data_IF_263737835286
#
_entry.id   IF_263737835286
#
_cell.length_a   1.000
_cell.length_b   1.000
_cell.length_c   1.000
_cell.angle_alpha   90.00
_cell.angle_beta   90.00
_cell.angle_gamma   90.00
#
_symmetry.space_group_name_H-M   'P 1'
#
loop_
_entity.id
_entity.type
_entity.pdbx_description
1 polymer ?
#
# COMPACT_ATOMS: atom_id res chain seq x y z
N UNK A 1 -24.18 -7.36 -2.68
CA UNK A 1 -22.64 -6.85 -1.76
C UNK A 1 -22.98 -5.61 -1.33
N UNK A 2 -21.79 -5.40 -0.26
CA UNK A 2 -21.88 -4.04 0.58
C UNK A 2 -22.12 -3.37 -0.24
N UNK A 3 -22.63 -1.90 -0.62
CA UNK A 3 -22.51 -0.44 -1.28
C UNK A 3 -21.83 0.19 -0.20
N UNK A 4 -20.58 0.59 -1.06
CA UNK A 4 -19.59 1.39 -0.38
C UNK A 4 -19.89 3.35 -0.73
N UNK A 5 -19.88 3.62 0.02
CA UNK A 5 -19.90 5.24 0.11
C UNK A 5 -18.52 6.10 0.53
N UNK A 6 -18.45 6.35 -0.79
CA UNK A 6 -17.21 7.79 -0.66
C UNK A 6 -18.21 9.51 -0.30
N UNK A 7 -17.47 9.79 0.90
CA UNK A 7 -18.27 11.15 1.63
C UNK A 7 -16.65 12.28 1.29
N UNK A 8 -16.65 12.58 0.43
CA UNK A 8 -16.26 14.01 0.97
C UNK A 8 -16.84 15.38 1.57
N UNK A 9 -16.02 15.92 2.57
CA UNK A 9 -16.91 17.02 3.09
C UNK A 9 -15.63 17.84 2.79
N UNK A 10 -16.22 18.85 1.94
CA UNK A 10 -15.31 20.41 2.04
C UNK A 10 -16.12 21.70 2.98
N UNK A 11 -15.19 22.32 3.42
CA UNK A 11 -15.19 23.71 4.19
C UNK A 11 -14.92 24.41 2.93
N UNK A 12 -15.95 25.12 2.19
CA UNK A 12 -15.28 26.09 1.16
C UNK A 12 -15.10 27.94 1.96
N UNK A 13 -14.68 28.31 1.48
CA UNK A 13 -14.20 29.80 1.36
C UNK A 13 -15.17 30.80 1.40
N UNK A 14 -15.53 31.41 2.51
CA UNK A 14 -16.64 32.41 2.35
C UNK A 14 -17.14 32.80 1.20
N UNK A 15 -17.88 33.35 1.17
CA UNK A 15 -19.10 33.26 -0.14
C UNK A 15 -18.92 32.24 -1.38
N UNK A 16 -17.91 30.60 -1.15
CA UNK A 16 -17.81 30.41 -2.24
C UNK A 16 -18.68 29.01 -2.57
N UNK A 17 -19.62 28.70 -2.04
CA UNK A 17 -20.22 27.86 -1.95
C UNK A 17 -20.93 26.90 -2.65
N UNK A 18 -21.54 27.88 -3.62
CA UNK A 18 -22.03 27.44 -5.23
C UNK A 18 -21.32 27.51 -6.19
N UNK A 19 -20.54 28.41 -6.02
CA UNK A 19 -19.06 28.53 -7.28
C UNK A 19 -18.35 26.88 -6.87
N UNK A 20 -18.26 26.66 -5.98
CA UNK A 20 -17.44 25.41 -5.40
C UNK A 20 -18.16 24.29 -6.18
N UNK A 21 -19.78 24.02 -5.65
CA UNK A 21 -20.81 23.08 -6.35
C UNK A 21 -20.75 23.03 -7.73
N UNK A 22 -20.98 24.36 -8.55
CA UNK A 22 -20.68 24.36 -9.72
C UNK A 22 -19.23 23.88 -10.25
N UNK A 23 -18.32 24.20 -9.92
CA UNK A 23 -16.89 23.85 -10.62
C UNK A 23 -16.76 21.93 -10.19
N UNK A 24 -17.36 21.51 -9.21
CA UNK A 24 -17.49 20.05 -8.65
C UNK A 24 -18.20 19.36 -9.68
N UNK A 25 -19.05 19.68 -9.46
CA UNK A 25 -20.48 19.24 -10.51
C UNK A 25 -20.08 18.85 -12.20
N UNK A 26 -19.23 20.15 -12.34
CA UNK A 26 -19.29 20.19 -14.14
C UNK A 26 -17.48 19.34 -13.94
N UNK A 27 -16.70 19.78 -13.51
CA UNK A 27 -15.38 19.25 -13.32
C UNK A 27 -15.32 18.07 -12.95
N UNK A 28 -15.26 17.10 -11.74
CA UNK A 28 -14.79 16.35 -10.99
C UNK A 28 -15.96 15.33 -11.14
N UNK A 29 -17.48 15.75 -11.19
CA UNK A 29 -18.16 14.39 -11.14
C UNK A 29 -18.20 13.43 -12.81
N UNK A 30 -18.22 14.54 -13.47
CA UNK A 30 -17.82 13.70 -14.96
C UNK A 30 -16.72 12.29 -14.61
N UNK A 31 -15.72 12.41 -14.44
CA UNK A 31 -14.71 11.88 -14.56
C UNK A 31 -15.10 10.81 -13.16
N UNK A 32 -15.80 11.07 -12.14
CA UNK A 32 -15.88 10.27 -11.13
C UNK A 32 -17.33 9.10 -11.61
N UNK A 33 -17.86 9.86 -12.42
CA UNK A 33 -19.08 9.07 -13.30
C UNK A 33 -18.10 7.64 -14.10
N UNK A 34 -17.55 8.13 -15.01
CA UNK A 34 -16.85 7.79 -15.79
C UNK A 34 -15.95 6.46 -15.39
N UNK A 35 -15.55 6.68 -14.04
CA UNK A 35 -14.92 5.51 -13.07
C UNK A 35 -15.62 4.36 -12.34
N UNK A 36 -16.89 5.06 -12.61
CA UNK A 36 -17.68 3.90 -12.21
C UNK A 36 -18.68 4.47 -10.96
N UNK A 37 -18.31 6.01 -10.61
CA UNK A 37 -19.27 6.18 -8.80
C UNK A 37 -20.82 6.55 -9.44
N UNK A 38 -21.42 6.38 -8.48
CA UNK A 38 -22.66 7.24 -8.60
C UNK A 38 -23.10 8.61 -7.53
N UNK A 39 -23.21 9.48 -8.11
CA UNK A 39 -23.61 10.50 -7.07
C UNK A 39 -24.77 10.51 -6.57
N UNK A 40 -25.00 10.08 -5.17
CA UNK A 40 -26.34 9.75 -4.10
C UNK A 40 -27.10 11.66 -3.37
N UNK A 41 -25.57 12.25 -3.25
CA UNK A 41 -26.43 13.91 -2.66
C UNK A 41 -25.24 14.71 -2.42
N UNK A 42 -25.94 16.10 -2.89
CA UNK A 42 -24.91 17.32 -2.50
C UNK A 42 -25.73 17.74 -1.57
N UNK A 43 -25.06 18.22 -0.43
CA UNK A 43 -26.20 18.48 1.32
C UNK A 43 -24.85 19.79 1.12
N UNK A 44 -25.55 20.63 2.01
CA UNK A 44 -25.33 22.51 2.15
C UNK A 44 -25.07 22.60 3.80
N UNK A 45 -24.69 22.45 4.55
CA UNK A 45 -24.49 23.12 6.31
C UNK A 45 -24.09 24.33 6.25
N UNK A 46 -24.69 25.50 7.34
CA UNK A 46 -26.01 25.53 7.30
C UNK A 46 -26.34 25.72 5.92
N UNK A 47 -28.05 25.11 5.86
CA UNK A 47 -28.65 25.16 4.24
C UNK A 47 -29.15 26.71 4.07
N UNK A 48 -28.54 27.62 3.74
CA UNK A 48 -28.58 28.56 3.68
C UNK A 48 -27.22 29.44 3.03
N UNK A 49 -26.92 29.88 1.69
CA UNK A 49 -25.97 30.64 1.02
C UNK A 49 -25.49 31.59 1.74
N UNK A 50 -24.24 32.13 2.11
CA UNK A 50 -23.17 32.88 2.70
C UNK A 50 -22.42 33.76 2.10
N UNK A 51 -22.73 35.04 1.60
CA UNK A 51 -22.09 35.91 0.43
C UNK A 51 -20.50 36.11 2.16
N UNK A 52 -20.10 36.51 2.65
CA UNK A 52 -19.37 36.30 3.67
C UNK A 52 -19.00 35.44 4.41
N UNK A 53 -19.36 34.05 4.68
CA UNK A 53 -19.09 33.02 5.82
C UNK A 53 -18.98 31.89 4.96
N UNK A 54 -18.19 30.78 5.15
CA UNK A 54 -18.57 29.81 4.83
C UNK A 54 -19.51 28.37 5.18
N UNK A 55 -19.84 27.65 3.84
CA UNK A 55 -20.62 26.52 4.25
C UNK A 55 -19.42 25.20 4.10
N UNK A 56 -20.38 23.86 4.91
CA UNK A 56 -19.50 22.71 4.45
C UNK A 56 -20.81 22.04 3.93
N UNK A 57 -19.88 21.73 2.70
CA UNK A 57 -20.84 20.63 1.44
C UNK A 57 -20.05 19.00 1.63
N UNK A 58 -20.93 18.62 2.17
CA UNK A 58 -21.24 17.24 2.03
C UNK A 58 -21.31 16.50 1.19
N UNK A 59 -20.81 15.67 0.10
CA UNK A 59 -20.51 15.19 -0.97
C UNK A 59 -20.45 13.96 -0.55
N UNK A 60 -21.78 12.77 -1.27
CA UNK A 60 -22.27 11.56 -0.68
C UNK A 60 -22.26 10.70 -2.61
N UNK A 61 -21.02 9.63 -2.87
CA UNK A 61 -21.29 9.18 -3.97
C UNK A 61 -21.49 7.44 -3.49
N UNK A 62 -21.59 6.30 -4.49
CA UNK A 62 -22.08 5.45 -3.89
C UNK A 62 -21.07 4.04 -5.18
N UNK A 63 -20.89 3.17 -4.97
CA UNK A 63 -20.31 1.96 -5.34
C UNK A 63 -21.00 0.98 -5.47
N UNK A 64 -21.15 -0.30 -6.10
CA UNK A 64 -21.82 -1.18 -5.54
C UNK A 64 -21.16 -2.52 -4.75
N UNK A 65 -20.00 -2.40 -4.95
CA UNK A 65 -19.59 -3.64 -3.62
C UNK A 65 -17.94 -2.70 -3.83
N UNK A 66 -17.09 -3.22 -2.95
CA UNK A 66 -15.81 -3.00 -2.50
C UNK A 66 -14.31 -3.56 -4.05
N UNK A 67 -14.70 -4.36 -4.62
CA UNK A 67 -14.77 -5.06 -5.98
C UNK A 67 -14.18 -3.45 -6.59
N UNK A 68 -15.69 -2.87 -6.85
CA UNK A 68 -16.37 -1.74 -7.62
C UNK A 68 -15.10 -0.59 -7.34
N UNK A 69 -15.04 -0.67 -6.07
CA UNK A 69 -14.40 0.87 -5.22
C UNK A 69 -12.41 0.42 -5.80
N UNK A 70 -12.01 -0.69 -5.89
CA UNK A 70 -11.06 -0.75 -6.01
C UNK A 70 -10.72 -0.54 -7.53
N UNK A 71 -11.67 -0.97 -8.55
CA UNK A 71 -11.52 -0.73 -10.29
C UNK A 71 -11.61 0.73 -10.42
N UNK A 72 -12.20 1.36 -9.66
CA UNK A 72 -12.80 2.85 -9.14
C UNK A 72 -11.14 3.89 -9.34
N UNK A 73 -10.52 3.03 -8.09
CA UNK A 73 -8.95 3.76 -6.99
C UNK A 73 -8.35 3.42 -8.35
N UNK A 74 -7.97 1.79 -8.85
CA UNK A 74 -6.97 1.90 -9.92
C UNK A 74 -6.89 2.33 -11.26
N UNK A 75 -8.44 2.69 -11.49
CA UNK A 75 -8.68 4.28 -12.92
C UNK A 75 -7.45 4.99 -11.91
N UNK A 76 -8.42 5.59 -11.16
CA UNK A 76 -7.85 7.19 -10.61
C UNK A 76 -6.22 7.56 -10.37
N UNK A 77 -5.54 6.27 -9.84
CA UNK A 77 -4.15 6.70 -9.02
C UNK A 77 -3.31 6.82 -10.20
N UNK A 78 -3.27 6.46 -11.48
CA UNK A 78 -1.96 6.53 -12.25
C UNK A 78 -2.86 8.00 -13.02
N UNK A 79 -3.72 8.32 -12.76
CA UNK A 79 -4.58 9.59 -14.14
C UNK A 79 -4.11 10.76 -12.90
N UNK A 80 -3.41 12.06 -13.23
CA UNK A 80 -2.59 13.13 -12.80
C UNK A 80 -3.93 14.70 -13.14
N UNK A 81 -4.73 13.91 -13.63
CA UNK A 81 -5.80 15.14 -14.15
C UNK A 81 -6.36 15.29 -12.86
N UNK A 82 -7.04 14.59 -11.86
CA UNK A 82 -7.60 14.10 -10.66
C UNK A 82 -6.86 14.94 -9.60
N UNK A 83 -5.90 14.96 -9.01
CA UNK A 83 -4.67 15.66 -8.75
C UNK A 83 -4.76 16.91 -8.96
N UNK A 84 -4.53 17.28 -10.42
CA UNK A 84 -5.03 18.83 -11.18
C UNK A 84 -6.28 19.52 -10.96
N UNK A 85 -7.03 18.68 -10.89
CA UNK A 85 -8.28 19.29 -10.63
C UNK A 85 -8.66 20.43 -9.32
N UNK A 86 -8.36 19.17 -8.46
CA UNK A 86 -8.06 19.34 -7.06
C UNK A 86 -7.61 20.76 -6.68
N UNK A 87 -6.29 20.68 -7.45
CA UNK A 87 -5.14 21.87 -7.05
C UNK A 87 -5.69 23.02 -7.61
N UNK A 88 -6.45 23.07 -8.71
CA UNK A 88 -6.82 24.41 -9.58
C UNK A 88 -8.07 24.90 -8.95
N UNK A 89 -8.85 23.94 -8.03
CA UNK A 89 -10.07 25.00 -7.23
C UNK A 89 -10.11 24.83 -5.84
N UNK A 90 -8.56 25.37 -5.08
CA UNK A 90 -7.75 25.23 -4.22
C UNK A 90 -8.49 26.95 -3.48
N UNK A 91 -8.60 27.53 -4.14
CA UNK A 91 -8.97 28.94 -3.78
C UNK A 91 -10.51 29.22 -3.24
N UNK A 92 -11.37 27.82 -3.42
CA UNK A 92 -12.64 27.70 -3.18
C UNK A 92 -12.78 26.77 -1.87
N UNK A 93 -11.86 26.28 -1.30
CA UNK A 93 -11.51 25.44 -0.39
C UNK A 93 -10.79 25.56 1.00
N UNK A 94 -11.57 25.69 2.03
CA UNK A 94 -11.11 25.99 3.49
C UNK A 94 -10.40 24.66 3.90
N UNK A 95 -11.18 23.62 4.06
CA UNK A 95 -10.72 22.40 4.73
C UNK A 95 -11.34 20.98 3.84
N UNK A 96 -10.95 19.75 3.63
CA UNK A 96 -11.64 19.52 2.91
C UNK A 96 -10.92 17.45 3.40
N UNK A 97 -11.71 16.78 3.92
CA UNK A 97 -11.75 15.52 4.14
C UNK A 97 -12.42 14.41 2.84
N UNK A 98 -12.14 12.99 2.91
CA UNK A 98 -12.28 12.03 2.17
C UNK A 98 -12.52 10.96 3.16
N UNK A 99 -13.97 10.54 3.23
CA UNK A 99 -13.95 9.33 4.12
C UNK A 99 -14.72 7.98 3.18
N UNK A 100 -14.68 6.77 3.11
CA UNK A 100 -15.18 5.95 2.78
C UNK A 100 -16.00 4.85 4.38
N UNK A 101 -17.58 4.76 3.72
CA UNK A 101 -18.00 3.87 4.73
C UNK A 101 -18.98 3.02 4.21
N UNK A 102 -19.75 2.24 5.17
CA UNK A 102 -20.80 1.09 4.66
C UNK A 102 -21.70 1.88 5.56
N UNK A 103 -23.04 1.20 5.01
CA UNK A 103 -24.37 1.24 5.61
C UNK A 103 -24.17 0.55 7.15
N UNK A 104 -25.31 1.01 8.23
CA UNK A 104 -24.59 1.20 9.74
C UNK A 104 -25.36 -0.73 10.06
N UNK A 105 -26.17 -1.11 9.26
CA UNK A 105 -26.95 -2.97 9.56
C UNK A 105 -25.89 -3.56 8.38
N UNK A 106 -24.91 -3.20 7.83
CA UNK A 106 -23.94 -4.03 7.15
C UNK A 106 -22.41 -4.41 7.95
N UNK A 107 -22.57 -3.58 9.21
CA UNK A 107 -21.16 -3.76 9.43
C UNK A 107 -21.79 -4.97 10.89
N UNK A 108 -20.89 -6.04 10.67
CA UNK A 108 -21.46 -7.48 11.24
C UNK A 108 -20.13 -7.48 12.06
N UNK A 109 -18.31 -6.89 11.70
CA UNK A 109 -17.41 -7.52 12.59
C UNK A 109 -17.25 -6.67 13.28
N UNK A 110 -17.08 -7.22 14.56
CA UNK A 110 -15.82 -6.68 15.68
C UNK A 110 -14.68 -6.88 15.67
N UNK A 111 -13.86 -5.75 16.10
CA UNK A 111 -12.49 -5.94 15.89
C UNK A 111 -11.64 -7.26 16.47
N UNK A 112 -11.24 -8.40 16.37
CA UNK A 112 -11.01 -9.29 16.82
C UNK A 112 -9.53 -9.42 17.19
N UNK A 113 -9.64 -9.53 18.72
CA UNK A 113 -8.02 -9.65 19.61
C UNK A 113 -7.65 -10.70 18.78
N UNK A 114 -5.71 -10.90 18.29
CA UNK A 114 -5.06 -11.06 18.14
C UNK A 114 -4.33 -12.06 18.94
N UNK A 115 -4.98 -13.15 18.77
CA UNK A 115 -4.06 -14.23 19.51
C UNK A 115 -2.93 -15.37 18.57
N UNK A 116 -2.15 -15.98 19.48
CA UNK A 116 -1.74 -17.20 19.11
C UNK A 116 -0.31 -16.08 18.72
N UNK A 117 0.22 -15.14 18.61
CA UNK A 117 1.38 -14.62 18.10
C UNK A 117 2.56 -15.10 18.70
N UNK A 118 3.70 -15.07 17.65
CA UNK A 118 5.28 -14.94 18.41
C UNK A 118 5.85 -14.28 17.45
N UNK A 119 6.40 -13.40 18.33
CA UNK A 119 7.54 -12.41 17.73
C UNK A 119 8.90 -13.20 18.13
N UNK A 120 9.65 -12.33 16.63
CA UNK A 120 10.63 -13.18 16.96
C UNK A 120 11.64 -11.94 17.01
N UNK A 121 13.34 -12.52 17.18
CA UNK A 121 14.40 -12.03 17.24
C UNK A 121 14.66 -11.11 16.09
N UNK A 122 15.36 -9.20 16.25
CA UNK A 122 15.40 -8.81 14.85
C UNK A 122 16.64 -9.22 14.62
N UNK A 123 16.22 -9.20 12.95
CA UNK A 123 17.31 -9.76 12.14
C UNK A 123 17.64 -8.14 11.32
N UNK A 124 18.50 -8.57 10.17
CA UNK A 124 18.54 -7.74 9.00
C UNK A 124 17.58 -8.15 7.70
N UNK A 125 16.75 -7.67 7.27
CA UNK A 125 16.22 -8.21 5.71
C UNK A 125 16.54 -7.23 4.57
N UNK A 126 17.31 -8.17 3.36
CA UNK A 126 17.69 -7.43 2.27
C UNK A 126 16.75 -7.90 1.36
N UNK A 127 15.81 -6.75 0.65
CA UNK A 127 15.02 -7.16 -0.50
C UNK A 127 15.47 -7.01 -1.89
N UNK A 128 15.83 -7.32 -3.04
CA UNK A 128 15.94 -7.00 -4.10
C UNK A 128 14.90 -7.37 -5.50
N UNK A 129 14.27 -6.60 -6.23
CA UNK A 129 13.14 -6.57 -7.00
C UNK A 129 13.98 -6.63 -8.27
N UNK A 130 14.04 -7.73 -9.18
CA UNK A 130 15.23 -7.33 -10.33
C UNK A 130 14.29 -7.77 -11.30
N UNK A 131 14.13 -6.67 -12.15
CA UNK A 131 14.07 -6.83 -13.77
C UNK A 131 15.08 -7.33 -14.06
N UNK A 132 14.92 -8.39 -15.30
CA UNK A 132 16.29 -9.17 -16.20
C UNK A 132 15.36 -9.46 -17.50
N UNK A 133 16.68 -9.55 -18.77
CA UNK A 133 16.40 -9.57 -19.93
C UNK A 133 15.53 -10.66 -19.59
N UNK A 134 13.93 -11.13 -20.88
CA UNK A 134 13.49 -12.63 -20.41
C UNK A 134 14.49 -13.97 -21.18
N UNK A 135 14.79 -13.76 -22.01
CA UNK A 135 15.90 -14.77 -22.38
C UNK A 135 16.78 -15.34 -21.70
N UNK A 136 17.07 -14.50 -20.39
CA UNK A 136 17.87 -14.85 -20.10
C UNK A 136 17.91 -15.27 -18.13
N UNK A 137 16.08 -14.96 -18.21
CA UNK A 137 15.81 -14.76 -16.89
C UNK A 137 15.99 -16.29 -16.17
N UNK A 138 16.13 -18.04 -16.96
CA UNK A 138 16.54 -18.54 -16.27
C UNK A 138 17.76 -18.90 -15.68
N UNK A 139 19.12 -18.25 -16.42
CA UNK A 139 20.34 -18.36 -16.13
C UNK A 139 20.68 -17.05 -14.76
N UNK A 140 20.25 -15.79 -14.84
CA UNK A 140 20.40 -15.14 -13.93
C UNK A 140 19.85 -15.67 -12.17
N UNK A 141 18.19 -16.43 -12.67
CA UNK A 141 17.84 -17.13 -11.23
C UNK A 141 18.75 -18.04 -10.86
N UNK A 142 19.12 -18.89 -11.57
CA UNK A 142 19.96 -19.92 -11.16
C UNK A 142 21.72 -19.12 -10.28
N UNK A 143 21.96 -17.93 -10.91
CA UNK A 143 23.35 -17.32 -10.52
C UNK A 143 22.44 -16.79 -9.43
N UNK A 144 21.74 -16.09 -9.08
CA UNK A 144 20.87 -15.38 -8.03
C UNK A 144 20.87 -16.73 -6.86
N UNK A 145 20.27 -17.90 -7.10
CA UNK A 145 19.81 -18.95 -6.40
C UNK A 145 21.47 -19.23 -5.82
N UNK A 146 22.08 -19.07 -6.29
CA UNK A 146 23.50 -20.35 -6.03
C UNK A 146 24.34 -18.86 -5.30
N UNK A 147 24.20 -17.93 -6.06
CA UNK A 147 24.80 -16.43 -4.66
C UNK A 147 23.95 -16.50 -3.31
N UNK A 148 22.84 -16.72 -3.34
CA UNK A 148 22.48 -17.02 -2.60
C UNK A 148 22.18 -17.57 -0.74
N UNK A 149 22.38 -19.29 -1.59
CA UNK A 149 22.73 -20.74 -0.81
C UNK A 149 24.25 -19.97 -0.44
N UNK A 150 25.02 -19.48 -1.23
CA UNK A 150 26.56 -18.99 -0.68
C UNK A 150 26.88 -17.61 0.45
N UNK A 151 25.67 -17.11 0.69
CA UNK A 151 25.98 -15.71 1.26
C UNK A 151 25.67 -15.54 3.05
N UNK A 152 25.18 -17.16 3.43
CA UNK A 152 25.14 -17.23 4.99
C UNK A 152 24.08 -16.70 5.37
N UNK A 153 23.02 -16.38 4.56
CA UNK A 153 21.81 -16.20 5.09
C UNK A 153 20.88 -17.31 6.25
N UNK A 154 20.30 -16.46 6.93
CA UNK A 154 19.50 -17.76 8.25
C UNK A 154 18.54 -17.92 7.00
N UNK A 155 17.44 -17.29 6.17
CA UNK A 155 16.68 -17.75 5.24
C UNK A 155 16.81 -16.94 3.53
N UNK A 156 16.56 -17.40 2.76
CA UNK A 156 16.78 -16.79 1.20
C UNK A 156 15.77 -17.33 0.58
N UNK A 157 14.76 -16.71 -0.48
CA UNK A 157 13.98 -16.80 -1.22
C UNK A 157 14.35 -15.66 -2.12
N UNK A 158 14.18 -17.25 -3.30
CA UNK A 158 15.07 -16.69 -4.59
C UNK A 158 14.05 -17.08 -5.80
N UNK A 159 12.80 -15.96 -6.01
CA UNK A 159 11.92 -16.75 -6.66
C UNK A 159 11.02 -16.01 -8.00
N UNK A 160 11.00 -16.28 -9.30
CA UNK A 160 10.13 -15.79 -9.76
C UNK A 160 8.52 -14.65 -9.44
N UNK A 161 8.64 -13.56 -9.53
CA UNK A 161 7.07 -12.71 -9.27
C UNK A 161 5.82 -13.70 -9.97
N UNK A 162 4.91 -13.58 -9.16
CA UNK A 162 3.69 -13.51 -9.75
C UNK A 162 2.64 -12.50 -10.28
N UNK A 163 2.24 -13.24 -11.25
CA UNK A 163 1.44 -11.95 -12.01
C UNK A 163 0.46 -11.39 -10.58
N UNK A 164 0.57 -9.91 -10.95
CA UNK A 164 -0.56 -8.73 -9.96
C UNK A 164 0.84 -8.35 -9.31
N UNK A 165 1.79 -8.63 -9.16
CA UNK A 165 2.98 -7.41 -9.16
C UNK A 165 3.05 -6.34 -9.80
N UNK A 166 2.99 -5.32 -9.16
CA UNK A 166 3.61 -3.98 -9.58
C UNK A 166 5.08 -3.54 -9.33
N UNK A 167 5.61 -2.94 -10.73
CA UNK A 167 6.89 -2.29 -10.33
C UNK A 167 8.04 -3.21 -9.36
N UNK A 168 7.45 -5.09 -9.03
CA UNK A 168 7.88 -5.92 -8.37
C UNK A 168 9.04 -6.83 -9.09
N UNK A 169 9.89 -6.43 -9.85
CA UNK A 169 10.92 -7.08 -10.41
C UNK A 169 9.77 -8.38 -11.02
N UNK A 170 10.61 -9.12 -11.88
CA UNK A 170 10.66 -10.26 -12.64
C UNK A 170 11.22 -11.61 -11.75
N UNK A 171 11.86 -11.34 -10.68
CA UNK A 171 12.21 -12.17 -9.79
C UNK A 171 12.58 -11.23 -8.06
N UNK A 172 11.97 -11.86 -7.25
CA UNK A 172 12.49 -11.61 -5.87
C UNK A 172 13.07 -12.12 -4.87
N UNK A 173 14.60 -11.58 -4.35
CA UNK A 173 15.04 -11.89 -3.91
C UNK A 173 14.54 -11.41 -2.12
N UNK A 174 14.77 -12.03 -1.33
CA UNK A 174 14.76 -11.68 -0.19
C UNK A 174 15.40 -12.73 1.12
N UNK A 175 16.76 -11.99 1.33
CA UNK A 175 17.74 -12.45 2.65
C UNK A 175 18.02 -12.11 3.97
N UNK A 176 17.33 -12.92 4.44
CA UNK A 176 17.81 -12.64 6.43
C UNK A 176 18.99 -12.87 6.37
N UNK A 177 19.82 -11.75 7.49
CA UNK A 177 20.80 -12.47 8.33
C UNK A 177 20.94 -12.00 9.74
N UNK A 178 21.33 -12.35 10.37
CA UNK A 178 21.63 -12.34 12.00
C UNK A 178 22.01 -11.20 12.34
N UNK A 179 23.07 -10.51 11.51
CA UNK A 179 23.65 -9.07 11.76
C UNK A 179 24.18 -8.14 10.32
N UNK A 180 23.97 -7.07 10.33
CA UNK A 180 24.84 -6.38 9.47
C UNK A 180 26.43 -7.05 9.05
N UNK A 181 27.10 -7.24 9.65
CA UNK A 181 28.52 -7.44 9.20
C UNK A 181 28.41 -8.89 8.50
N UNK A 182 27.82 -10.02 9.00
CA UNK A 182 27.30 -10.73 8.00
C UNK A 182 26.72 -10.75 6.35
N UNK A 183 25.90 -9.54 6.75
CA UNK A 183 25.31 -8.98 5.24
C UNK A 183 26.35 -8.55 4.59
N UNK A 184 27.44 -7.64 4.75
CA UNK A 184 28.12 -7.09 4.03
C UNK A 184 29.87 -7.87 3.76
N UNK A 185 29.78 -9.17 4.04
CA UNK A 185 30.75 -10.13 3.91
C UNK A 185 30.46 -10.68 2.92
N UNK A 186 29.09 -11.22 2.81
CA UNK A 186 28.15 -12.34 1.64
C UNK A 186 28.22 -11.73 0.07
N UNK A 187 28.91 -10.57 0.09
CA UNK A 187 29.03 -10.62 -1.48
C UNK A 187 28.25 -10.66 -2.57
N UNK A 188 26.48 -10.52 -2.13
CA UNK A 188 25.10 -11.33 -2.43
C UNK A 188 25.70 -10.39 -4.03
N UNK A 189 25.69 -8.76 -3.97
CA UNK A 189 24.70 -7.71 -4.51
C UNK A 189 26.10 -7.78 -5.72
N UNK A 190 27.15 -8.50 -5.97
CA UNK A 190 28.04 -9.15 -6.67
C UNK A 190 27.55 -9.65 -8.19
N UNK A 191 26.86 -10.21 -7.95
CA UNK A 191 25.97 -10.95 -9.03
C UNK A 191 24.55 -10.15 -9.86
N UNK A 192 24.46 -8.91 -9.00
CA UNK A 192 23.46 -8.16 -9.25
C UNK A 192 24.26 -7.20 -10.41
N UNK A 193 25.40 -7.20 -10.88
CA UNK A 193 26.13 -6.62 -11.71
C UNK A 193 26.24 -7.67 -13.59
N UNK A 194 25.52 -8.35 -13.37
CA UNK A 194 24.91 -9.10 -14.92
C UNK A 194 24.12 -8.26 -15.80
N UNK A 195 25.07 -8.60 -16.97
CA UNK A 195 24.24 -7.48 -18.25
C UNK A 195 23.11 -7.47 -18.51
N UNK A 196 22.42 -8.95 -17.97
CA UNK A 196 20.87 -9.29 -18.43
C UNK A 196 20.34 -8.53 -17.27
N UNK A 197 20.89 -8.12 -16.16
CA UNK A 197 19.83 -7.32 -15.09
C UNK A 197 19.18 -5.83 -15.76
N UNK A 198 18.84 -5.57 -16.03
CA UNK A 198 17.80 -3.93 -16.21
C UNK A 198 17.84 -3.19 -15.25
N UNK A 199 16.68 -4.14 -14.00
CA UNK A 199 17.04 -2.47 -13.15
C UNK A 199 17.12 -3.38 -11.63
N UNK A 200 17.18 -2.46 -10.91
CA UNK A 200 17.09 -3.05 -9.37
C UNK A 200 16.38 -2.44 -8.39
N UNK A 201 15.04 -2.82 -7.85
CA UNK A 201 14.71 -1.74 -6.60
C UNK A 201 14.84 -2.80 -5.06
N UNK A 202 15.64 -2.27 -4.27
CA UNK A 202 15.96 -3.09 -3.17
C UNK A 202 15.93 -2.22 -1.71
N UNK A 203 15.92 -2.44 -0.49
CA UNK A 203 16.13 -2.48 0.77
C UNK A 203 16.90 -3.12 1.15
N UNK A 204 17.56 -2.74 2.61
CA UNK A 204 18.07 -3.03 3.66
C UNK A 204 17.51 -2.60 4.81
N UNK A 205 17.46 -3.50 5.93
CA UNK A 205 16.15 -2.94 7.03
C UNK A 205 16.45 -3.87 8.23
N UNK A 206 16.30 -3.73 9.37
CA UNK A 206 15.90 -4.14 10.49
C UNK A 206 14.63 -4.52 11.18
N UNK A 207 14.79 -5.84 11.52
CA UNK A 207 13.12 -5.40 12.38
C UNK A 207 12.41 -6.96 12.67
N UNK A 208 11.87 -7.18 13.58
CA UNK A 208 11.34 -8.46 14.18
C UNK A 208 9.88 -9.05 13.46
N UNK A 209 10.14 -10.12 12.67
CA UNK A 209 8.81 -10.24 12.07
C UNK A 209 7.81 -11.02 13.67
N UNK A 210 6.59 -10.65 13.05
CA UNK A 210 5.54 -11.38 14.16
C UNK A 210 4.82 -12.72 13.10
N UNK A 211 4.48 -13.39 13.54
CA UNK A 211 3.53 -14.73 13.24
C UNK A 211 2.51 -15.06 14.18
N UNK A 212 1.25 -15.49 13.54
CA UNK A 212 0.46 -16.09 13.87
C UNK A 212 0.18 -17.92 13.07
N UNK A 213 0.68 -18.21 12.00
CA UNK A 213 0.81 -18.96 11.12
C UNK A 213 1.61 -19.58 10.09
N UNK A 214 1.27 -20.17 9.49
CA UNK A 214 2.51 -20.43 8.01
C UNK A 214 1.74 -20.10 7.21
N UNK A 215 2.07 -19.46 6.04
CA UNK A 215 1.88 -19.02 4.57
C UNK A 215 2.59 -19.36 3.72
N UNK A 216 1.90 -19.59 2.37
CA UNK A 216 2.75 -20.01 0.89
C UNK A 216 3.12 -19.03 0.09
N UNK A 217 2.53 -17.69 0.47
CA UNK A 217 2.91 -16.69 -0.08
C UNK A 217 3.56 -15.49 0.19
N UNK A 218 4.73 -15.11 -0.21
CA UNK A 218 5.89 -13.76 0.52
C UNK A 218 5.31 -12.73 0.03
N UNK A 219 5.21 -11.55 0.26
CA UNK A 219 4.81 -10.56 -0.33
C UNK A 219 5.92 -9.23 0.45
N UNK A 220 6.52 -8.58 -0.33
CA UNK A 220 7.13 -7.16 0.08
C UNK A 220 6.54 -6.07 -0.90
N UNK A 221 6.02 -5.15 0.18
CA UNK A 221 6.25 -3.63 -0.32
C UNK A 221 7.03 -2.88 0.18
N UNK A 222 7.60 -2.41 -0.89
CA UNK A 222 8.34 -0.75 -0.62
C UNK A 222 7.80 -0.15 -1.01
N UNK A 223 7.70 1.06 0.02
CA UNK A 223 7.32 2.34 -0.05
C UNK A 223 7.89 3.83 0.96
N UNK A 224 7.79 4.97 0.00
CA UNK A 224 8.48 6.37 0.18
C UNK A 224 7.43 7.09 0.85
N UNK A 225 7.54 7.48 1.99
CA UNK A 225 6.81 8.67 2.97
C UNK A 225 7.75 9.97 2.73
N UNK A 226 7.45 10.84 2.18
CA UNK A 226 8.50 12.33 2.03
C UNK A 226 9.04 12.53 3.13
N UNK A 227 9.93 13.08 3.80
CA UNK A 227 11.02 14.09 4.63
C UNK A 227 10.09 15.04 5.42
N UNK A 228 9.22 15.52 4.54
CA UNK A 228 8.61 16.34 5.35
C UNK A 228 6.98 16.21 5.87
N UNK A 229 6.82 15.04 5.81
CA UNK A 229 5.68 14.06 6.86
C UNK A 229 6.07 14.28 7.90
N UNK A 230 5.18 15.01 9.13
CA UNK A 230 5.17 15.07 10.46
C UNK A 230 5.63 13.56 10.97
N UNK A 231 6.35 13.38 11.83
CA UNK A 231 6.51 12.03 12.76
C UNK A 231 5.25 11.62 13.66
N UNK A 232 4.63 12.11 13.80
CA UNK A 232 3.12 11.90 14.12
C UNK A 232 2.59 11.23 13.35
N UNK A 233 2.31 12.15 12.08
CA UNK A 233 1.46 11.32 11.05
C UNK A 233 2.03 10.02 10.10
N UNK A 234 3.32 10.19 10.09
CA UNK A 234 4.29 8.67 9.92
C UNK A 234 3.79 7.48 10.85
N UNK A 235 4.09 7.82 12.66
CA UNK A 235 3.77 6.89 13.36
C UNK A 235 2.21 6.45 13.48
N UNK A 236 1.20 7.36 12.95
CA UNK A 236 -0.43 6.58 12.60
C UNK A 236 -0.64 5.61 11.36
N UNK A 237 0.68 6.14 10.49
CA UNK A 237 0.45 5.55 8.99
C UNK A 237 1.26 4.17 9.11
N UNK A 238 2.27 4.46 10.13
CA UNK A 238 2.51 2.67 10.74
C UNK A 238 1.89 1.82 11.77
N UNK A 239 1.23 2.47 12.66
CA UNK A 239 0.29 1.72 13.69
C UNK A 239 -1.01 1.18 12.48
N UNK A 240 -1.55 2.03 11.52
CA UNK A 240 -2.43 1.36 10.71
C UNK A 240 -2.14 0.17 9.82
N UNK A 241 -1.08 0.31 9.27
CA UNK A 241 -1.26 -0.61 8.45
C UNK A 241 -0.46 -1.84 9.24
N UNK A 242 -0.18 -1.90 10.47
CA UNK A 242 -0.33 -3.15 11.76
C UNK A 242 -0.98 -3.45 11.84
N UNK A 243 -2.46 -2.72 11.47
CA UNK A 243 -3.62 -3.20 12.58
C UNK A 243 -3.93 -4.42 11.28
N UNK A 244 -4.03 -4.61 10.19
CA UNK A 244 -4.45 -5.60 9.09
C UNK A 244 -4.55 -6.75 9.70
N UNK A 245 -3.42 -7.48 9.90
CA UNK A 245 -3.28 -8.82 10.02
C UNK A 245 -4.48 -9.02 11.54
N UNK A 246 -5.16 -8.20 12.74
CA UNK A 246 -6.07 -8.72 13.10
C UNK A 246 -7.51 -8.89 12.53
N UNK A 247 -7.73 -8.25 11.16
CA UNK A 247 -8.79 -8.49 10.55
C UNK A 247 -8.50 -9.29 9.47
N UNK A 248 -7.59 -9.64 8.67
CA UNK A 248 -7.24 -10.17 7.62
C UNK A 248 -6.58 -11.64 7.95
N UNK A 249 -7.49 -12.53 8.21
CA UNK A 249 -6.97 -13.63 8.85
C UNK A 249 -5.54 -14.63 7.93
N UNK A 250 -5.94 -14.49 6.63
CA UNK A 250 -4.92 -14.70 5.45
C UNK A 250 -3.08 -14.36 5.99
N UNK A 251 -3.04 -13.02 6.74
CA UNK A 251 -1.98 -13.06 6.95
C UNK A 251 -1.27 -13.85 8.14
N UNK A 252 -0.19 -14.89 7.53
CA UNK A 252 0.11 -15.95 8.54
C UNK A 252 1.13 -14.99 9.38
N UNK A 253 2.23 -13.86 8.76
CA UNK A 253 3.10 -13.76 9.50
C UNK A 253 3.16 -12.22 8.51
N UNK A 254 4.07 -11.17 9.15
CA UNK A 254 3.89 -9.57 8.87
C UNK A 254 5.46 -8.92 9.76
N UNK A 255 6.25 -7.91 9.11
CA UNK A 255 6.87 -7.13 9.62
C UNK A 255 6.82 -5.70 8.77
N UNK A 256 6.27 -4.78 9.76
CA UNK A 256 6.83 -3.41 8.89
C UNK A 256 8.33 -2.71 9.52
N UNK A 257 8.81 -2.04 8.59
CA UNK A 257 10.24 -1.40 9.44
C UNK A 257 10.67 -0.63 7.94
N UNK A 258 11.56 0.06 8.70
CA UNK A 258 12.33 1.32 8.03
C UNK A 258 13.76 0.58 7.11
N UNK A 259 13.47 1.80 6.19
CA UNK A 259 14.88 1.36 5.12
C UNK A 259 16.18 1.90 6.25
N UNK A 260 17.03 1.68 6.31
CA UNK A 260 18.15 1.77 6.63
C UNK A 260 19.13 2.09 5.14
N UNK A 261 18.97 1.17 4.17
CA UNK A 261 19.42 1.56 3.18
C UNK A 261 18.54 1.60 1.77
N UNK A 262 18.14 2.36 0.61
CA UNK A 262 17.78 1.87 -0.51
C UNK A 262 18.50 2.01 -1.74
N UNK A 263 17.62 1.64 -2.60
CA UNK A 263 18.59 1.10 -4.13
C UNK A 263 17.33 1.09 -4.37
N UNK A 264 17.86 1.54 -6.17
CA UNK A 264 17.44 1.52 -7.22
C UNK A 264 16.41 2.74 -7.24
N UNK A 265 15.03 3.07 -8.18
CA UNK A 265 14.37 4.07 -8.53
C UNK A 265 13.57 4.99 -7.56
N UNK A 266 13.64 4.69 -5.97
CA UNK A 266 13.31 5.73 -5.10
C UNK A 266 14.06 5.38 -4.05
N UNK A 267 13.88 6.48 -2.89
CA UNK A 267 15.04 6.25 -1.68
C UNK A 267 13.82 6.03 -0.55
N UNK A 268 13.24 4.59 -1.04
CA UNK A 268 12.46 4.16 -0.03
C UNK A 268 12.48 4.23 1.60
N UNK A 269 11.58 4.32 1.82
CA UNK A 269 11.76 4.53 3.34
C UNK A 269 10.99 3.36 4.43
N UNK A 270 10.31 2.31 3.83
CA UNK A 270 9.68 1.54 4.56
C UNK A 270 9.56 0.19 3.40
N UNK A 271 9.69 -1.32 4.56
CA UNK A 271 9.47 -2.36 3.82
C UNK A 271 8.64 -2.83 4.53
N UNK A 272 7.36 -2.98 4.01
CA UNK A 272 6.06 -3.81 4.89
C UNK A 272 6.18 -5.10 4.17
N UNK A 273 6.85 -6.55 4.91
CA UNK A 273 6.56 -7.82 4.77
C UNK A 273 5.32 -8.24 5.28
N UNK A 274 5.21 -9.42 4.32
CA UNK A 274 3.83 -10.45 4.91
C UNK A 274 3.94 -11.49 4.16
N UNK A 275 3.37 -12.77 4.68
CA UNK A 275 3.29 -13.89 4.60
C UNK A 275 1.42 -14.34 3.97
N UNK A 276 1.04 -14.62 3.40
CA UNK A 276 -0.42 -14.80 3.17
C UNK A 276 -0.34 -16.69 3.07
N UNK A 277 -1.54 -17.39 3.98
CA UNK A 277 -1.61 -18.25 3.56
C UNK A 277 -1.86 -19.36 2.19
N UNK A 278 -2.29 -18.04 0.95
CA UNK A 278 -2.04 -18.72 -0.10
C UNK A 278 -2.40 -17.60 -1.27
N UNK A 279 -2.30 -17.33 -2.55
CA UNK A 279 -2.70 -16.42 -3.42
C UNK A 279 -3.75 -16.07 -3.41
N UNK A 280 -5.16 -16.55 -3.02
CA UNK A 280 -6.49 -16.22 -2.92
C UNK A 280 -6.22 -15.35 -1.83
N UNK A 281 -5.89 -15.93 -0.37
CA UNK A 281 -5.36 -15.07 0.73
C UNK A 281 -4.83 -13.40 0.43
N UNK A 282 -4.20 -13.40 -0.55
CA UNK A 282 -3.96 -12.07 -0.75
C UNK A 282 -4.45 -11.40 -1.27
N UNK A 283 -5.52 -11.79 -2.44
CA UNK A 283 -6.11 -11.52 -4.27
C UNK A 283 -7.24 -11.40 -3.60
N UNK A 284 -8.18 -12.05 -2.66
CA UNK A 284 -9.22 -12.00 -2.27
C UNK A 284 -9.84 -11.11 -0.72
N UNK A 285 -9.40 -12.28 0.36
CA UNK A 285 -9.71 -11.69 1.94
C UNK A 285 -9.13 -10.73 2.04
N UNK A 286 -7.54 -10.17 2.12
CA UNK A 286 -6.79 -9.19 2.09
C UNK A 286 -7.26 -7.63 1.43
N UNK A 287 -7.73 -7.90 0.14
CA UNK A 287 -7.98 -7.02 -0.51
C UNK A 287 -9.77 -6.51 -0.25
N UNK A 288 -10.40 -7.14 -0.53
CA UNK A 288 -11.86 -7.09 -0.01
C UNK A 288 -12.23 -6.53 1.53
N UNK A 289 -11.28 -6.69 2.60
CA UNK A 289 -11.56 -6.49 3.61
C UNK A 289 -11.56 -4.91 4.08
N UNK A 290 -12.58 -3.99 4.76
CA UNK A 290 -12.45 -3.12 5.07
C UNK A 290 -11.48 -2.11 5.62
N UNK A 291 -10.59 -2.41 6.06
CA UNK A 291 -9.64 -2.13 6.79
C UNK A 291 -8.77 -1.86 5.86
N UNK A 292 -8.73 -3.07 4.68
CA UNK A 292 -7.58 -2.36 3.52
C UNK A 292 -7.93 -0.91 2.90
N UNK A 293 -9.00 -0.94 2.22
CA UNK A 293 -9.69 -0.32 1.11
C UNK A 293 -10.42 1.27 2.02
N UNK A 294 -10.38 1.10 3.19
CA UNK A 294 -11.22 1.98 4.06
C UNK A 294 -10.37 2.69 5.04
N UNK A 295 -9.41 1.80 5.13
CA UNK A 295 -8.61 2.49 6.78
C UNK A 295 -7.05 2.76 5.84
N UNK A 296 -6.65 1.60 5.16
CA UNK A 296 -5.33 1.40 5.16
C UNK A 296 -5.14 2.21 3.70
N UNK A 297 -5.67 2.33 2.43
CA UNK A 297 -5.52 2.84 1.64
C UNK A 297 -5.66 4.42 1.18
N UNK A 298 -6.41 5.03 1.82
CA UNK A 298 -6.30 6.19 2.34
C UNK A 298 -4.59 7.26 2.43
N UNK A 299 -4.34 6.54 2.96
CA UNK A 299 -2.37 6.55 2.91
C UNK A 299 -1.76 6.64 1.65
N UNK A 300 -2.41 6.01 0.51
CA UNK A 300 -2.29 5.66 -0.61
C UNK A 300 -2.87 6.48 -1.97
N UNK A 301 -3.97 6.64 -1.54
CA UNK A 301 -4.90 6.83 -2.23
C UNK A 301 -4.72 8.61 -2.50
N UNK A 302 -4.13 9.22 -4.09
CA UNK A 302 -4.20 10.06 -4.54
C UNK A 302 -5.47 11.21 -4.45
N UNK A 303 -6.41 10.47 -4.44
CA UNK A 303 -7.45 11.38 -4.08
C UNK A 303 -8.09 12.12 -2.40
N UNK A 304 -7.63 11.49 -1.74
CA UNK A 304 -7.89 11.47 -0.11
C UNK A 304 -6.71 12.52 -0.12
N UNK A 305 -7.31 13.81 1.26
CA UNK A 305 -6.44 14.21 2.03
C UNK A 305 -5.07 13.57 2.64
N UNK A 306 -5.35 12.49 3.05
CA UNK A 306 -4.38 12.06 4.31
C UNK A 306 -3.43 11.37 3.16
N UNK A 307 -3.43 11.38 1.82
CA UNK A 307 -1.95 11.07 1.34
C UNK A 307 -0.99 10.87 1.56
N UNK A 308 0.16 10.12 2.20
CA UNK A 308 1.49 10.63 2.26
C UNK A 308 2.65 9.65 1.33
N UNK A 309 2.03 8.45 0.77
CA UNK A 309 3.05 7.43 -0.09
C UNK A 309 2.72 8.01 -1.29
N UNK A 310 2.95 9.18 -2.07
CA UNK A 310 3.00 9.39 -3.41
C UNK A 310 3.92 8.54 -4.34
N UNK A 311 5.16 8.29 -4.10
CA UNK A 311 5.89 7.53 -4.92
C UNK A 311 5.19 6.12 -5.46
N UNK A 312 5.63 5.61 -6.86
CA UNK A 312 5.07 4.46 -7.13
C UNK A 312 5.07 3.43 -6.32
N UNK A 313 4.51 2.72 -5.48
CA UNK A 313 5.61 1.45 -4.74
C UNK A 313 6.08 0.42 -5.66
N UNK A 314 6.93 -0.44 -5.08
CA UNK A 314 6.85 -1.79 -5.51
C UNK A 314 6.13 -2.64 -4.72
N UNK A 315 5.33 -3.44 -5.23
CA UNK A 315 4.44 -4.78 -4.88
C UNK A 315 4.77 -5.79 -5.47
N UNK A 316 5.41 -6.43 -4.78
CA UNK A 316 6.50 -7.78 -5.48
C UNK A 316 5.62 -9.37 -4.23
N UNK A 317 5.21 -10.43 -5.01
CA UNK A 317 5.04 -11.67 -4.10
C UNK A 317 5.53 -12.91 -4.99
N UNK A 318 5.55 -13.92 -4.21
CA UNK A 318 5.87 -14.85 -5.03
C UNK A 318 5.14 -16.22 -4.23
N UNK A 319 5.60 -17.77 -4.40
CA UNK A 319 5.27 -18.44 -3.33
C UNK A 319 6.21 -18.90 -3.26
N UNK A 320 6.16 -19.51 -1.79
CA UNK A 320 7.43 -19.87 -0.88
C UNK A 320 6.92 -21.44 -0.16
N UNK A 321 7.79 -22.49 -0.48
CA UNK A 321 7.40 -23.41 0.34
C UNK A 321 8.24 -23.55 1.70
N UNK A 322 8.78 -22.90 2.28
CA UNK A 322 9.21 -22.70 3.78
C UNK A 322 8.66 -20.95 4.33
N UNK A 323 8.73 -20.98 5.57
CA UNK A 323 8.67 -19.81 6.34
C UNK A 323 9.93 -18.99 6.10
N UNK A 324 9.49 -17.72 5.42
CA UNK A 324 10.99 -16.57 5.23
C UNK A 324 10.39 -15.44 6.15
N UNK A 325 9.13 -15.46 6.94
CA UNK A 325 9.59 -14.65 8.48
C UNK A 325 9.50 -15.12 9.57
N UNK A 326 10.68 -15.69 10.12
CA UNK A 326 10.78 -16.75 11.30
C UNK A 326 9.95 -16.16 12.57
N UNK A 327 9.27 -18.05 13.09
CA UNK A 327 9.41 -17.54 14.95
C UNK A 327 10.36 -16.86 15.36
N UNK A 328 10.14 -16.42 16.92
CA UNK A 328 11.16 -16.91 17.90
C UNK A 328 11.56 -18.37 18.01
N UNK A 329 12.85 -18.64 17.85
CA UNK A 329 13.97 -19.96 18.15
C UNK A 329 13.57 -19.78 19.86
#
# INVERSE_FOLDING_TARGET
MAEVFVIDRVVTTPGCAQKFIDAYLTGYAPGARERGMTLRDVLVSPPVWFDDRSNVVTITWTLPSPEAWWQMTWQGRPDPSIARWWDNITDLVVERTRNVAAAADEITTDAPALAGISASAATVGVTRLIDVVESERGRVLSALRDAAEHSGALSAVVEPTLPGSRNGGDILVHLRYSCRDTWEKSGFDDVLADPAISRVNGALYRGAPIRRGSGTVYRALLLRVPAEVEAETVAAFESELLMMPRFVPTIAAWQLSRVEQAIGSSNWTHVFEQEFTDVDGLMGPYLMHPIHWAVVDRWFDPETTDIIVRDRVCHSFCEVNHPVLPAAL
#
